data_IF_340123709671
#
_entry.id   IF_340123709671
#
_cell.length_a   1.000
_cell.length_b   1.000
_cell.length_c   1.000
_cell.angle_alpha   90.00
_cell.angle_beta   90.00
_cell.angle_gamma   90.00
#
_symmetry.space_group_name_H-M   'P 1'
#
loop_
_entity.id
_entity.type
_entity.pdbx_description
1 polymer ?
#
# COMPACT_ATOMS: atom_id res chain seq x y z
N UNK A 1 7.46 4.24 34.23
CA UNK A 1 6.60 3.97 33.38
C UNK A 1 6.56 2.84 33.89
N UNK A 2 5.07 2.06 33.94
CA UNK A 2 4.60 0.75 34.23
C UNK A 2 4.30 0.23 32.75
N UNK A 3 4.08 -1.42 33.01
CA UNK A 3 3.76 -2.27 31.47
C UNK A 3 2.95 -1.70 30.64
N UNK A 4 1.63 -1.38 31.58
CA UNK A 4 0.66 -0.80 30.88
C UNK A 4 0.80 0.43 30.29
N UNK A 5 1.30 1.46 30.82
CA UNK A 5 1.40 2.67 30.21
C UNK A 5 2.64 2.80 29.01
N UNK A 6 3.35 1.73 29.44
CA UNK A 6 4.50 1.68 28.35
C UNK A 6 3.70 0.71 27.09
N UNK A 7 2.24 0.14 27.26
CA UNK A 7 1.99 -0.26 25.88
C UNK A 7 1.09 0.66 25.49
N UNK A 8 0.14 1.31 25.99
CA UNK A 8 -0.45 2.61 25.58
C UNK A 8 0.15 3.76 24.68
N UNK A 9 1.13 4.15 25.56
CA UNK A 9 2.20 4.96 25.17
C UNK A 9 2.57 4.60 23.44
N UNK A 10 2.84 3.24 23.23
CA UNK A 10 3.33 2.26 22.08
C UNK A 10 2.29 2.10 20.96
N UNK A 11 0.53 2.05 21.52
CA UNK A 11 -0.62 2.52 21.21
C UNK A 11 -0.85 3.37 20.12
N UNK A 12 -0.17 4.26 21.21
CA UNK A 12 -0.45 5.66 20.43
C UNK A 12 0.53 6.36 19.60
N UNK A 13 1.89 5.75 19.65
CA UNK A 13 2.72 5.63 18.76
C UNK A 13 2.79 5.13 17.18
N UNK A 14 2.08 3.73 17.05
CA UNK A 14 2.07 2.85 15.76
C UNK A 14 0.65 3.60 15.36
N UNK A 15 -0.40 4.61 16.20
CA UNK A 15 -1.46 5.43 15.96
C UNK A 15 -0.81 6.52 14.77
N UNK A 16 0.13 7.09 15.14
CA UNK A 16 0.38 7.88 14.90
C UNK A 16 1.75 8.20 13.96
N UNK A 17 2.12 6.99 13.76
CA UNK A 17 2.74 6.75 12.13
C UNK A 17 1.94 5.97 11.81
N UNK A 18 1.12 5.37 11.58
CA UNK A 18 -0.14 4.83 10.92
C UNK A 18 -0.76 6.39 10.02
N UNK A 19 -1.23 7.66 10.66
CA UNK A 19 -1.70 8.19 10.53
C UNK A 19 -1.10 9.01 9.32
N UNK A 20 0.44 8.97 9.47
CA UNK A 20 1.95 10.10 9.18
C UNK A 20 2.00 9.34 7.85
N UNK A 21 1.32 7.56 7.24
CA UNK A 21 1.37 7.15 6.34
C UNK A 21 3.46 6.36 6.34
N UNK A 22 4.05 6.59 7.40
CA UNK A 22 5.43 5.52 7.59
C UNK A 22 5.11 4.76 7.13
N UNK A 23 5.99 3.95 6.44
CA UNK A 23 6.56 2.78 6.37
C UNK A 23 6.74 1.63 7.39
N UNK A 24 6.18 0.34 7.42
CA UNK A 24 6.33 -0.84 8.48
C UNK A 24 7.84 -1.69 8.88
N UNK A 25 8.68 -0.83 7.46
CA UNK A 25 10.43 -1.04 7.47
C UNK A 25 10.89 0.03 8.28
N UNK A 26 10.34 1.70 8.17
CA UNK A 26 11.01 2.15 8.82
C UNK A 26 10.66 2.18 10.24
N UNK A 27 9.62 1.44 11.17
CA UNK A 27 9.10 1.55 12.13
C UNK A 27 10.00 0.12 13.00
N UNK A 28 10.28 -0.70 12.18
CA UNK A 28 11.13 -1.66 12.10
C UNK A 28 12.92 -1.43 12.51
N UNK A 29 13.30 -0.23 11.48
CA UNK A 29 14.71 -0.05 11.31
C UNK A 29 14.29 0.98 12.76
N UNK A 30 13.70 1.78 13.49
CA UNK A 30 13.46 2.72 14.72
C UNK A 30 13.88 1.89 15.77
N UNK A 31 13.03 0.78 15.60
CA UNK A 31 13.20 -0.14 17.17
C UNK A 31 14.87 -0.35 17.17
N UNK A 32 15.03 -1.22 15.41
CA UNK A 32 16.18 -1.74 15.59
C UNK A 32 17.18 -0.48 16.10
N UNK A 33 17.22 0.66 15.93
CA UNK A 33 18.44 1.65 15.74
C UNK A 33 18.56 1.58 17.52
N UNK A 34 17.27 1.80 18.16
CA UNK A 34 17.11 2.40 19.19
C UNK A 34 17.98 1.02 20.50
N UNK A 35 17.29 -0.23 19.88
CA UNK A 35 18.11 -1.43 20.86
C UNK A 35 19.43 -1.64 20.52
N UNK A 36 20.15 -1.18 19.29
CA UNK A 36 21.84 -1.29 19.34
C UNK A 36 22.30 -0.14 19.92
N UNK A 37 22.16 1.68 19.45
CA UNK A 37 22.87 2.48 19.44
C UNK A 37 22.03 3.08 20.51
N UNK A 38 23.11 4.06 21.57
CA UNK A 38 22.68 5.08 22.68
C UNK A 38 22.00 5.61 22.20
N UNK A 39 21.29 6.50 22.93
CA UNK A 39 19.75 7.47 23.22
C UNK A 39 20.17 8.69 22.22
N UNK A 40 21.42 9.24 22.77
CA UNK A 40 22.24 10.32 21.81
C UNK A 40 22.32 9.50 20.16
N UNK A 41 22.86 8.93 19.85
CA UNK A 41 22.86 8.32 18.41
C UNK A 41 21.26 7.94 17.90
N UNK A 42 20.46 7.70 18.72
CA UNK A 42 19.21 7.28 18.03
C UNK A 42 18.40 8.54 17.80
N UNK A 43 18.61 9.47 18.33
CA UNK A 43 18.09 10.71 18.80
C UNK A 43 18.82 11.58 17.41
N UNK A 44 20.54 11.51 16.87
CA UNK A 44 20.13 12.03 15.92
C UNK A 44 20.05 11.52 14.45
N UNK A 45 19.82 9.84 14.60
CA UNK A 45 18.99 9.24 13.69
C UNK A 45 18.02 9.98 13.19
N UNK A 46 16.90 9.80 14.20
CA UNK A 46 15.56 10.72 14.26
C UNK A 46 15.99 11.87 13.80
N UNK A 47 16.34 12.94 13.76
CA UNK A 47 16.56 14.16 13.50
C UNK A 47 16.99 14.15 12.06
N UNK A 48 17.96 13.32 11.13
CA UNK A 48 18.57 12.94 10.07
C UNK A 48 16.93 12.25 9.35
N UNK A 49 16.50 11.60 9.75
CA UNK A 49 15.19 10.82 8.95
C UNK A 49 14.31 12.24 8.52
N UNK A 50 14.09 13.11 9.47
CA UNK A 50 13.09 14.14 9.27
C UNK A 50 13.47 15.28 8.42
N UNK A 51 15.39 15.94 8.28
CA UNK A 51 15.50 16.17 7.38
C UNK A 51 15.41 15.63 6.00
N UNK A 52 15.84 14.88 5.76
CA UNK A 52 15.84 13.87 4.62
C UNK A 52 14.59 13.46 4.00
N UNK A 53 12.99 13.66 4.98
CA UNK A 53 11.72 13.81 4.71
C UNK A 53 11.21 15.06 3.56
N UNK A 54 11.70 16.04 4.57
CA UNK A 54 11.94 17.36 4.33
C UNK A 54 11.94 17.49 3.04
N UNK A 55 13.19 17.45 2.77
CA UNK A 55 14.01 17.94 1.43
C UNK A 55 13.73 16.69 -0.10
N UNK A 56 12.20 16.43 0.94
CA UNK A 56 12.06 14.75 -0.39
C UNK A 56 11.23 15.83 -2.29
N UNK A 57 12.26 16.20 -1.91
CA UNK A 57 12.19 16.52 -4.00
C UNK A 57 13.56 15.92 -5.15
N UNK A 58 12.85 14.63 -5.39
CA UNK A 58 13.98 14.10 -6.56
C UNK A 58 14.80 12.69 -6.08
N UNK A 59 14.50 12.72 -4.78
CA UNK A 59 15.37 11.01 -4.30
C UNK A 59 14.94 10.52 -3.16
N UNK A 60 13.47 10.52 -3.24
CA UNK A 60 12.97 10.13 -2.32
C UNK A 60 13.54 9.94 -0.73
N UNK A 61 12.54 10.85 0.13
CA UNK A 61 13.23 10.82 1.46
C UNK A 61 11.68 9.77 2.34
N UNK A 62 12.36 9.27 3.40
CA UNK A 62 11.24 8.53 3.81
C UNK A 62 9.52 8.98 4.35
N UNK A 63 8.72 8.79 3.13
CA UNK A 63 7.57 9.40 3.58
C UNK A 63 7.05 9.50 4.92
N UNK A 64 6.00 10.44 5.47
CA UNK A 64 5.67 10.74 6.70
C UNK A 64 6.02 10.53 7.42
N UNK A 65 7.64 10.54 7.28
CA UNK A 65 8.81 10.83 8.89
C UNK A 65 8.68 12.54 9.27
N UNK A 66 8.61 13.32 8.37
CA UNK A 66 8.53 14.86 8.45
C UNK A 66 7.58 15.09 9.73
N UNK A 67 5.97 13.87 9.96
CA UNK A 67 5.22 14.14 10.54
C UNK A 67 5.59 13.41 12.10
N UNK A 68 5.92 12.12 11.16
CA UNK A 68 5.74 10.93 12.32
C UNK A 68 7.15 11.31 13.70
N UNK A 69 8.22 12.10 12.91
CA UNK A 69 9.93 12.44 13.39
C UNK A 69 9.54 12.88 14.68
N UNK A 70 9.20 13.89 14.80
CA UNK A 70 8.94 14.98 15.73
C UNK A 70 8.47 14.43 16.98
N UNK A 71 7.01 13.08 16.82
CA UNK A 71 6.45 12.35 18.21
C UNK A 71 7.47 11.50 18.86
N UNK A 72 8.46 11.31 18.04
CA UNK A 72 9.94 10.45 18.53
C UNK A 72 10.33 10.95 19.48
N UNK A 73 10.73 12.27 18.51
CA UNK A 73 11.59 13.47 19.61
C UNK A 73 10.62 13.68 20.92
N UNK A 74 9.46 14.04 21.06
CA UNK A 74 8.81 14.23 21.95
C UNK A 74 8.74 13.14 22.81
N UNK A 75 8.91 11.63 22.56
CA UNK A 75 8.70 10.70 23.46
C UNK A 75 10.56 10.69 23.77
N UNK A 76 11.46 10.63 23.29
CA UNK A 76 12.74 10.93 23.48
C UNK A 76 12.96 11.67 25.22
N UNK A 77 12.39 13.03 24.51
CA UNK A 77 12.20 13.83 26.27
C UNK A 77 11.06 13.39 27.04
N UNK A 78 10.25 12.66 26.95
CA UNK A 78 9.68 12.57 28.43
C UNK A 78 10.11 11.06 28.89
N UNK A 79 10.78 10.09 28.10
CA UNK A 79 11.52 9.07 28.75
C UNK A 79 12.33 9.30 28.93
N UNK A 80 13.51 10.48 28.80
CA UNK A 80 14.46 11.22 29.57
C UNK A 80 15.64 10.16 29.23
N UNK A 81 16.30 9.42 30.04
CA UNK A 81 17.13 8.50 30.49
C UNK A 81 16.57 7.06 30.49
N UNK A 82 15.42 6.78 30.77
CA UNK A 82 14.78 5.98 30.59
C UNK A 82 14.93 5.20 29.24
N UNK A 83 15.91 4.86 28.40
CA UNK A 83 16.17 4.03 27.59
C UNK A 83 15.38 2.82 27.43
N UNK A 84 15.28 1.86 28.25
CA UNK A 84 14.54 1.01 28.27
C UNK A 84 12.96 0.76 28.23
N UNK A 85 12.33 1.78 29.15
CA UNK A 85 11.00 2.01 28.99
C UNK A 85 10.64 2.66 27.27
N UNK A 86 11.62 3.33 26.77
CA UNK A 86 11.23 4.05 25.31
C UNK A 86 11.70 2.73 24.25
N UNK A 87 12.74 2.08 24.81
CA UNK A 87 13.02 0.84 23.80
C UNK A 87 11.49 -0.37 24.18
N UNK A 88 10.77 -0.46 24.83
CA UNK A 88 9.68 -1.17 25.44
C UNK A 88 8.82 -0.83 24.68
N UNK A 89 7.62 0.72 24.53
CA UNK A 89 7.20 1.75 24.19
C UNK A 89 7.13 1.28 22.64
N UNK A 90 8.20 1.45 22.09
CA UNK A 90 8.42 1.17 20.30
C UNK A 90 8.87 -0.03 20.02
N UNK A 91 8.60 -1.34 20.81
CA UNK A 91 8.71 -2.52 20.80
C UNK A 91 7.11 -2.95 20.53
N UNK A 92 6.15 -2.11 21.33
CA UNK A 92 4.49 -2.55 21.53
C UNK A 92 4.60 -1.21 20.20
N UNK A 93 4.71 -0.54 19.53
CA UNK A 93 4.38 0.54 18.49
C UNK A 93 4.90 -0.09 17.18
N UNK A 94 5.77 -0.92 17.19
CA UNK A 94 6.47 -2.30 16.01
C UNK A 94 5.22 -2.79 15.63
N UNK A 95 4.76 -3.96 16.82
CA UNK A 95 3.95 -4.66 17.18
C UNK A 95 2.60 -4.20 16.37
N UNK A 96 2.11 -3.27 17.27
CA UNK A 96 0.69 -3.15 16.95
C UNK A 96 0.64 -1.94 15.57
N UNK A 97 1.68 -1.87 14.83
CA UNK A 97 1.79 -1.13 13.95
C UNK A 97 0.98 -1.26 12.70
N UNK A 98 1.17 -2.42 12.24
CA UNK A 98 0.93 -3.16 11.06
C UNK A 98 -1.21 -3.23 11.41
N UNK A 99 -1.29 -4.04 12.69
CA UNK A 99 -3.03 -3.42 13.16
C UNK A 99 -3.53 -2.24 13.19
N UNK A 100 -2.71 -1.21 13.38
CA UNK A 100 -3.46 0.45 13.39
C UNK A 100 -3.09 0.53 11.62
N UNK A 101 -2.48 0.28 11.31
CA UNK A 101 -2.71 0.46 9.86
C UNK A 101 -3.57 0.05 9.28
N UNK A 102 -3.73 -1.35 8.96
CA UNK A 102 -5.03 -1.84 9.08
C UNK A 102 -6.30 -1.12 9.30
N UNK A 103 -6.19 -1.19 10.30
CA UNK A 103 -7.41 -0.20 11.37
C UNK A 103 -7.60 1.15 10.76
N UNK A 104 -7.24 1.84 10.65
CA UNK A 104 -7.26 2.87 10.05
C UNK A 104 -7.54 2.70 8.29
N UNK A 105 -6.72 1.84 7.55
CA UNK A 105 -7.23 1.42 6.23
C UNK A 105 -8.83 0.99 6.14
N UNK A 106 -9.00 0.49 7.71
CA UNK A 106 -10.62 -0.09 7.57
C UNK A 106 -11.73 0.98 8.26
N UNK A 107 -10.81 1.78 8.99
CA UNK A 107 -12.03 2.98 9.29
C UNK A 107 -12.10 4.53 8.21
N UNK A 108 -11.01 4.17 7.32
CA UNK A 108 -12.18 4.83 6.38
C UNK A 108 -13.34 4.37 5.42
N UNK A 109 -14.45 4.36 5.86
CA UNK A 109 -15.51 4.15 5.79
C UNK A 109 -15.18 2.29 5.82
N UNK A 110 -16.31 1.20 5.87
CA UNK A 110 -16.07 -0.03 4.87
C UNK A 110 -15.06 0.09 4.31
N UNK A 111 -13.97 -0.64 4.00
CA UNK A 111 -13.40 -0.80 2.65
C UNK A 111 -14.33 -1.37 1.92
N UNK A 112 -15.22 -0.60 1.12
CA UNK A 112 -15.52 -0.36 -0.61
C UNK A 112 -13.95 -1.06 -0.98
N UNK A 113 -13.74 -2.11 -1.20
CA UNK A 113 -13.45 -3.25 -2.54
C UNK A 113 -12.56 -2.30 -2.60
N UNK A 114 -10.71 -1.81 -2.63
CA UNK A 114 -9.90 -0.95 -3.50
C UNK A 114 -10.74 -1.59 -4.91
N UNK A 115 -11.39 -0.20 -5.69
CA UNK A 115 -11.97 -0.58 -6.63
C UNK A 115 -13.54 0.35 -7.14
N UNK A 116 -13.41 1.56 -5.73
CA UNK A 116 -14.81 2.11 -6.58
C UNK A 116 -14.46 3.90 -6.15
N UNK A 117 -13.65 4.29 -6.44
CA UNK A 117 -13.29 6.18 -6.67
C UNK A 117 -12.52 5.90 -7.75
N UNK A 118 -12.94 5.50 -8.96
CA UNK A 118 -12.57 5.64 -10.32
C UNK A 118 -13.05 4.63 -11.26
N UNK A 119 -13.56 3.36 -10.52
CA UNK A 119 -14.64 2.28 -11.41
C UNK A 119 -16.02 2.60 -12.30
N UNK A 120 -16.51 3.54 -11.25
CA UNK A 120 -17.98 4.05 -12.44
C UNK A 120 -17.87 4.34 -13.80
N UNK A 121 -16.63 5.50 -14.19
CA UNK A 121 -16.52 6.27 -15.34
C UNK A 121 -15.58 5.02 -16.02
N UNK A 122 -14.85 3.72 -15.47
CA UNK A 122 -14.04 2.77 -16.25
C UNK A 122 -15.09 1.69 -16.80
N UNK A 123 -15.58 1.23 -15.75
CA UNK A 123 -16.84 0.57 -15.79
C UNK A 123 -17.96 0.47 -17.15
N UNK A 124 -18.07 1.73 -16.43
CA UNK A 124 -19.60 2.63 -17.70
C UNK A 124 -18.61 2.85 -18.82
N UNK A 125 -17.62 3.55 -19.41
CA UNK A 125 -17.50 3.77 -20.42
C UNK A 125 -16.51 2.08 -21.21
N UNK A 126 -15.42 1.83 -20.56
CA UNK A 126 -15.06 0.30 -21.15
C UNK A 126 -15.26 -1.10 -20.63
N UNK A 127 -15.94 -1.31 -19.93
CA UNK A 127 -16.54 -2.26 -19.61
C UNK A 127 -17.38 -2.87 -20.96
N UNK A 128 -18.43 -2.04 -21.73
CA UNK A 128 -19.20 -2.06 -22.58
C UNK A 128 -18.22 -2.69 -24.31
N UNK A 129 -17.20 -1.84 -24.34
CA UNK A 129 -16.48 -1.86 -25.24
C UNK A 129 -15.70 -2.82 -25.11
N UNK A 130 -14.93 -3.17 -24.15
CA UNK A 130 -14.13 -4.20 -24.07
C UNK A 130 -14.51 -5.43 -23.87
N UNK A 131 -15.65 -5.84 -23.38
CA UNK A 131 -16.45 -7.19 -23.60
C UNK A 131 -17.45 -7.35 -24.70
N UNK A 132 -17.85 -6.31 -25.66
CA UNK A 132 -17.95 -7.01 -26.90
C UNK A 132 -16.50 -7.36 -27.55
N UNK A 133 -15.68 -7.41 -27.70
CA UNK A 133 -14.53 -7.32 -28.32
C UNK A 133 -13.82 -8.92 -27.61
N UNK A 134 -14.15 -8.79 -26.43
CA UNK A 134 -13.25 -10.17 -26.05
C UNK A 134 -14.41 -11.40 -25.69
N UNK A 135 -15.80 -10.72 -25.62
CA UNK A 135 -16.65 -11.94 -25.71
C UNK A 135 -16.86 -12.69 -27.12
N UNK A 136 -16.33 -11.93 -28.13
CA UNK A 136 -15.91 -12.93 -29.92
C UNK A 136 -14.51 -13.25 -29.90
N UNK A 137 -13.58 -12.39 -28.88
CA UNK A 137 -12.57 -13.32 -28.84
C UNK A 137 -12.77 -14.54 -28.04
N UNK A 138 -12.88 -15.11 -26.50
CA UNK A 138 -13.55 -15.63 -26.12
C UNK A 138 -13.99 -16.59 -25.85
N UNK A 139 -15.09 -16.61 -26.67
CA UNK A 139 -16.64 -16.96 -27.26
C UNK A 139 -15.94 -19.05 -26.78
N UNK A 140 -14.88 -18.96 -27.52
CA UNK A 140 -14.48 -20.81 -27.55
C UNK A 140 -14.29 -21.26 -26.15
N UNK A 141 -13.35 -20.56 -25.38
CA UNK A 141 -12.76 -20.72 -23.82
C UNK A 141 -14.20 -20.53 -23.28
N UNK A 142 -15.62 -20.13 -23.60
CA UNK A 142 -16.74 -19.83 -22.57
C UNK A 142 -16.32 -18.43 -21.89
N UNK A 143 -16.10 -17.56 -21.98
CA UNK A 143 -16.33 -16.35 -22.04
C UNK A 143 -17.30 -15.94 -20.93
N UNK A 144 -17.10 -15.61 -19.68
CA UNK A 144 -18.42 -15.68 -18.68
C UNK A 144 -18.30 -13.56 -18.22
N UNK A 145 -17.89 -12.99 -17.98
CA UNK A 145 -17.02 -11.93 -18.03
C UNK A 145 -16.20 -11.30 -17.60
N UNK A 146 -16.40 -10.20 -17.77
CA UNK A 146 -15.03 -9.68 -17.02
C UNK A 146 -14.87 -8.92 -15.79
N UNK A 147 -13.29 -7.84 -15.09
CA UNK A 147 -13.39 -7.23 -14.29
C UNK A 147 -12.33 -6.18 -14.43
N UNK A 148 -12.97 -4.95 -14.30
CA UNK A 148 -12.26 -3.78 -14.72
C UNK A 148 -11.52 -2.93 -13.15
N UNK A 149 -10.08 -3.16 -13.04
CA UNK A 149 -9.43 -2.54 -11.82
C UNK A 149 -8.29 -1.39 -12.69
N UNK A 150 -8.55 -0.59 -11.96
CA UNK A 150 -7.50 0.61 -11.82
C UNK A 150 -6.36 0.56 -10.93
N UNK A 151 -5.50 -0.45 -11.11
CA UNK A 151 -3.88 -0.20 -10.35
C UNK A 151 -2.63 0.51 -10.90
N UNK A 152 -2.31 2.09 -10.14
CA UNK A 152 -1.68 2.66 -10.09
C UNK A 152 -1.39 3.52 -11.82
N UNK A 153 -2.59 3.91 -12.45
CA UNK A 153 -2.50 4.39 -13.73
C UNK A 153 -2.81 3.25 -15.17
N UNK A 154 -2.41 2.04 -14.37
CA UNK A 154 -3.07 1.10 -15.55
C UNK A 154 -4.95 0.30 -15.20
N UNK A 155 -5.11 0.06 -16.49
CA UNK A 155 -6.51 -0.79 -16.69
C UNK A 155 -6.04 -2.31 -16.40
N UNK A 156 -6.41 -3.33 -15.48
CA UNK A 156 -6.41 -4.43 -15.08
C UNK A 156 -7.67 -5.19 -15.54
N UNK A 157 -7.46 -5.94 -16.55
CA UNK A 157 -8.96 -6.59 -17.50
C UNK A 157 -8.80 -8.05 -16.77
N UNK A 158 -9.53 -8.26 -15.95
CA UNK A 158 -9.83 -9.54 -15.59
C UNK A 158 -10.66 -9.95 -16.44
N UNK A 159 -10.11 -11.06 -17.35
CA UNK A 159 -11.36 -11.61 -18.22
C UNK A 159 -11.17 -13.38 -17.20
N UNK A 160 -12.64 -13.73 -17.24
CA UNK A 160 -13.10 -15.15 -16.45
C UNK A 160 -13.58 -15.67 -17.53
N UNK A 161 -13.29 -17.20 -17.75
CA UNK A 161 -13.36 -17.90 -18.69
C UNK A 161 -13.49 -19.19 -18.16
N UNK A 162 -14.92 -20.10 -18.39
CA UNK A 162 -15.17 -21.40 -17.82
C UNK A 162 -14.51 -22.89 -18.32
N UNK A 163 -14.30 -22.73 -19.40
CA UNK A 163 -12.99 -23.95 -20.44
C UNK A 163 -11.72 -23.61 -20.75
N UNK A 164 -11.55 -22.97 -20.25
CA UNK A 164 -10.03 -22.19 -20.61
C UNK A 164 -9.13 -23.71 -20.58
N UNK A 165 -8.08 -23.73 -20.61
CA UNK A 165 -6.91 -25.33 -20.57
C UNK A 165 -5.76 -24.49 -21.22
N UNK A 166 -5.55 -23.50 -22.21
CA UNK A 166 -4.43 -22.67 -22.65
C UNK A 166 -3.41 -22.11 -22.05
N UNK A 167 -2.26 -21.96 -22.63
CA UNK A 167 -1.79 -20.96 -21.23
C UNK A 167 -1.70 -19.44 -21.63
N UNK A 168 -2.16 -18.88 -20.04
CA UNK A 168 -2.64 -17.41 -19.89
C UNK A 168 -2.32 -16.37 -20.67
N UNK A 169 -0.90 -16.80 -20.18
CA UNK A 169 0.27 -15.71 -20.88
C UNK A 169 0.03 -15.19 -22.43
N UNK A 170 -0.06 -16.55 -22.91
CA UNK A 170 -0.20 -16.64 -24.79
C UNK A 170 -1.78 -15.55 -25.14
N UNK A 171 -2.52 -15.96 -24.44
CA UNK A 171 -4.18 -15.47 -24.30
C UNK A 171 -4.02 -14.09 -24.61
N UNK A 172 -3.40 -13.64 -22.59
CA UNK A 172 -3.36 -12.00 -22.53
C UNK A 172 -2.47 -11.29 -23.57
N UNK A 173 -1.73 -12.07 -24.02
CA UNK A 173 -0.93 -11.08 -25.07
C UNK A 173 -1.60 -10.98 -26.38
N UNK A 174 -2.27 -12.14 -27.01
CA UNK A 174 -3.13 -11.85 -28.39
C UNK A 174 -4.21 -11.25 -28.06
N UNK A 175 -4.66 -11.23 -26.92
CA UNK A 175 -6.33 -10.26 -26.43
C UNK A 175 -5.75 -8.71 -26.07
N UNK A 176 -4.19 -8.33 -25.38
CA UNK A 176 -3.52 -7.64 -25.57
C UNK A 176 -3.69 -6.70 -27.17
N UNK A 177 -3.17 -7.25 -28.74
CA UNK A 177 -2.53 -6.92 -30.00
C UNK A 177 -4.10 -6.52 -29.96
N UNK A 178 -4.95 -7.51 -29.82
CA UNK A 178 -6.71 -7.03 -30.68
C UNK A 178 -7.17 -5.95 -29.97
N UNK A 179 -7.08 -6.06 -28.62
CA UNK A 179 -7.72 -4.50 -28.02
C UNK A 179 -7.02 -3.21 -28.35
N UNK A 180 -5.98 -3.02 -28.42
CA UNK A 180 -4.99 -2.21 -28.88
C UNK A 180 -5.18 -1.93 -30.69
N UNK A 181 -5.47 -2.98 -31.27
CA UNK A 181 -5.61 -2.64 -32.60
C UNK A 181 -7.13 -1.70 -32.85
N UNK A 182 -8.25 -2.26 -31.81
CA UNK A 182 -9.56 -1.62 -32.09
C UNK A 182 -9.40 -0.31 -30.98
N UNK A 183 -8.43 -0.24 -29.98
CA UNK A 183 -8.26 1.08 -28.90
C UNK A 183 -6.91 0.98 -28.88
N UNK A 184 -5.97 1.81 -29.85
CA UNK A 184 -4.75 2.43 -29.44
C UNK A 184 -4.64 3.21 -28.34
N UNK A 185 -5.86 3.90 -27.93
CA UNK A 185 -5.08 5.04 -26.67
C UNK A 185 -5.21 4.39 -25.49
N UNK A 186 -5.57 2.65 -25.25
CA UNK A 186 -4.77 2.00 -24.33
C UNK A 186 -3.07 1.82 -24.39
N UNK A 187 -2.93 2.06 -25.40
CA UNK A 187 -1.84 1.31 -25.34
C UNK A 187 -0.49 1.93 -23.73
N UNK A 188 -0.23 1.14 -23.69
CA UNK A 188 0.89 1.10 -22.09
C UNK A 188 -0.17 1.07 -20.59
N UNK A 189 -1.85 1.16 -21.46
CA UNK A 189 -2.31 1.50 -20.14
C UNK A 189 -3.15 0.28 -19.54
N UNK A 190 -3.55 -1.12 -20.57
CA UNK A 190 -3.85 -1.77 -20.24
C UNK A 190 -3.43 -3.13 -19.90
N UNK A 191 -4.24 -4.17 -19.26
CA UNK A 191 -3.38 -5.46 -19.44
C UNK A 191 -4.08 -6.45 -19.16
N UNK A 192 -3.74 -7.33 -19.72
CA UNK A 192 -5.03 -8.85 -19.24
C UNK A 192 -4.84 -9.64 -18.22
N UNK A 193 -5.67 -10.52 -17.57
CA UNK A 193 -5.21 -11.43 -16.79
C UNK A 193 -6.42 -12.51 -16.85
N UNK A 194 -6.21 -13.98 -16.76
CA UNK A 194 -6.86 -14.64 -17.59
C UNK A 194 -7.43 -15.20 -16.14
N UNK A 195 -7.91 -15.28 -15.31
CA UNK A 195 -8.87 -15.89 -14.52
C UNK A 195 -9.98 -17.37 -15.23
N UNK A 196 -9.68 -18.82 -14.62
CA UNK A 196 -10.70 -19.55 -14.59
C UNK A 196 -11.86 -19.36 -13.22
N UNK A 197 -12.99 -19.38 -14.03
CA UNK A 197 -14.15 -19.52 -13.64
C UNK A 197 -14.70 -20.70 -13.27
#
# INVERSE_FOLDING_TARGET
>A
MNERELKDYGEKLAREAAKADVGSKQMRELFHVLKTKSLPYFEAHVKNQIARSIRGGAKGGPKGFDVFGPKILEAIKEFGDDKGGLLKALEYANMLYDYEKMSMESVKEPRQMKGEVRSESLEVVWKPKLEGVLRSLCAEYGFSEIGLEQQKGMILCRVYLRRFGGNPAELASDLYREVLYEYPELSGKIRFWIEKA
#
